data_IF_196862572823
#
_entry.id   IF_196862572823
#
_cell.length_a   1.000
_cell.length_b   1.000
_cell.length_c   1.000
_cell.angle_alpha   90.00
_cell.angle_beta   90.00
_cell.angle_gamma   90.00
#
_symmetry.space_group_name_H-M   'P 1'
#
loop_
_entity.id
_entity.type
_entity.pdbx_description
1 polymer ?
#
# COMPACT_ATOMS: atom_id res chain seq x y z
N UNK A 1 34.06 -1.35 -1.57
CA UNK A 1 33.21 -0.38 -1.40
C UNK A 1 32.66 0.67 -1.78
N UNK A 2 31.77 0.12 -2.75
CA UNK A 2 30.87 1.51 -3.61
C UNK A 2 29.75 1.48 -2.52
N UNK A 3 29.41 2.85 -1.75
CA UNK A 3 28.51 3.61 -1.43
C UNK A 3 27.80 4.59 -2.17
N UNK A 4 27.53 4.05 -3.37
CA UNK A 4 26.26 4.59 -3.88
C UNK A 4 25.21 4.80 -3.06
N UNK A 5 24.95 6.15 -2.50
CA UNK A 5 24.02 6.43 -1.55
C UNK A 5 22.40 6.06 -2.69
N UNK A 6 21.79 4.83 -2.49
CA UNK A 6 20.20 4.93 -2.27
C UNK A 6 19.22 5.28 -1.08
N UNK A 7 19.37 6.77 -1.38
CA UNK A 7 18.92 7.70 0.09
C UNK A 7 17.52 7.14 -0.57
N UNK A 8 17.44 6.84 0.63
CA UNK A 8 15.52 6.85 1.00
C UNK A 8 14.21 7.74 0.06
N UNK A 9 14.51 8.51 -0.60
CA UNK A 9 13.80 9.07 -1.65
C UNK A 9 13.59 8.67 -2.84
N UNK A 10 14.26 7.13 -2.94
CA UNK A 10 14.08 6.70 -3.98
C UNK A 10 13.09 4.80 -4.17
N UNK A 11 12.35 5.39 -2.94
CA UNK A 11 11.49 3.96 -2.81
C UNK A 11 9.73 4.76 -2.55
N UNK A 12 8.97 4.26 -3.32
CA UNK A 12 7.63 4.58 -3.35
C UNK A 12 7.08 5.70 -4.35
N UNK A 13 6.59 5.39 -5.50
CA UNK A 13 5.71 5.10 -6.54
C UNK A 13 5.29 4.26 -7.17
N UNK A 14 4.03 3.30 -7.40
CA UNK A 14 4.46 2.49 -8.36
C UNK A 14 4.85 1.09 -8.43
N UNK A 15 5.48 0.48 -8.11
CA UNK A 15 5.87 -0.71 -8.35
C UNK A 15 5.92 -2.05 -9.03
N UNK A 16 5.55 -2.32 -9.94
CA UNK A 16 4.61 -3.42 -10.41
C UNK A 16 5.86 -4.75 -10.64
N UNK A 17 5.29 -5.82 -10.43
CA UNK A 17 6.14 -7.07 -10.96
C UNK A 17 7.12 -7.08 -12.11
N UNK A 18 6.62 -6.98 -13.08
CA UNK A 18 6.60 -6.91 -14.97
C UNK A 18 7.57 -5.83 -15.04
N UNK A 19 7.30 -4.82 -14.60
CA UNK A 19 8.01 -3.30 -15.25
C UNK A 19 9.30 -2.83 -14.49
N UNK A 20 9.87 -3.31 -13.46
CA UNK A 20 11.26 -2.38 -12.45
C UNK A 20 12.12 -1.65 -13.76
N UNK A 21 11.83 -2.39 -14.62
CA UNK A 21 13.14 -1.19 -15.83
C UNK A 21 12.92 -0.35 -16.26
N UNK A 22 11.36 -0.26 -16.71
CA UNK A 22 10.17 0.90 -17.20
C UNK A 22 10.53 1.86 -15.73
N UNK A 23 10.31 1.75 -14.80
CA UNK A 23 9.90 2.22 -13.50
C UNK A 23 11.52 2.80 -12.87
N UNK A 24 12.38 1.90 -12.92
CA UNK A 24 13.51 2.50 -12.47
C UNK A 24 14.83 2.89 -13.43
N UNK A 25 14.81 2.79 -14.46
CA UNK A 25 15.73 3.35 -15.51
C UNK A 25 15.81 4.60 -15.77
N UNK A 26 14.67 5.41 -15.69
CA UNK A 26 14.35 6.93 -15.23
C UNK A 26 15.55 7.56 -14.33
N UNK A 27 15.59 6.63 -12.95
CA UNK A 27 16.34 7.16 -12.21
C UNK A 27 17.88 6.78 -12.29
N UNK A 28 18.27 5.81 -13.09
CA UNK A 28 19.47 5.26 -13.26
C UNK A 28 19.96 5.71 -14.30
N UNK A 29 20.82 6.70 -14.77
CA UNK A 29 21.66 6.71 -16.09
C UNK A 29 22.64 5.95 -16.93
N UNK A 30 22.36 4.78 -16.62
CA UNK A 30 22.55 3.41 -17.56
C UNK A 30 21.44 2.68 -17.72
N UNK A 31 22.04 1.80 -18.58
CA UNK A 31 21.36 0.91 -19.02
C UNK A 31 21.26 -0.29 -18.64
N UNK A 32 20.48 -0.29 -17.66
CA UNK A 32 20.72 -1.89 -16.20
C UNK A 32 19.49 -2.82 -16.68
N UNK A 33 19.49 -3.79 -16.37
CA UNK A 33 18.93 -5.27 -16.94
C UNK A 33 18.30 -5.18 -15.92
N UNK A 34 16.75 -5.76 -16.18
CA UNK A 34 15.41 -6.12 -14.84
C UNK A 34 15.98 -7.13 -13.64
N UNK A 35 17.35 -8.06 -14.29
CA UNK A 35 18.01 -9.29 -13.35
C UNK A 35 19.08 -8.15 -11.89
N UNK A 36 19.90 -7.53 -12.65
CA UNK A 36 20.38 -6.32 -12.07
C UNK A 36 20.00 -5.47 -11.13
N UNK A 37 18.24 -4.95 -11.21
CA UNK A 37 17.60 -4.05 -10.54
C UNK A 37 16.92 -5.11 -9.72
N UNK A 38 16.99 -6.23 -9.72
CA UNK A 38 16.24 -7.53 -8.83
C UNK A 38 17.39 -7.86 -7.73
N UNK A 39 18.30 -7.61 -8.40
CA UNK A 39 19.34 -8.13 -7.03
C UNK A 39 20.08 -7.24 -6.45
N UNK A 40 19.88 -5.76 -6.69
CA UNK A 40 20.44 -4.60 -6.18
C UNK A 40 18.97 -4.62 -4.98
N UNK A 41 17.75 -4.56 -5.20
CA UNK A 41 16.41 -4.74 -4.56
C UNK A 41 16.70 -6.05 -3.09
N UNK A 42 17.37 -6.78 -3.88
CA UNK A 42 17.32 -8.13 -2.70
C UNK A 42 18.58 -8.18 -1.90
N UNK A 43 19.45 -7.18 -2.01
CA UNK A 43 20.97 -6.80 -1.67
C UNK A 43 20.03 -5.65 -0.22
N UNK A 44 19.19 -4.67 -0.47
CA UNK A 44 18.69 -3.93 0.34
C UNK A 44 17.36 -4.57 0.93
N UNK A 45 17.33 -5.31 0.59
CA UNK A 45 16.64 -6.37 1.53
C UNK A 45 14.72 -6.00 1.00
N UNK A 46 14.99 -5.41 0.08
CA UNK A 46 13.20 -4.84 -0.62
C UNK A 46 12.60 -5.81 -1.24
N UNK A 47 11.05 -6.26 -0.53
CA UNK A 47 10.60 -6.81 -1.70
C UNK A 47 9.09 -6.30 -2.29
N UNK A 48 8.94 -6.94 -3.46
CA UNK A 48 7.95 -6.52 -3.95
C UNK A 48 6.39 -6.62 -2.95
N UNK A 49 5.75 -6.47 -2.82
CA UNK A 49 4.68 -6.36 -1.19
C UNK A 49 3.54 -5.16 -1.87
N UNK A 50 2.47 -5.32 -1.34
CA UNK A 50 1.18 -4.66 -1.37
C UNK A 50 1.23 -3.31 -0.58
N UNK A 51 1.07 -2.20 -1.08
CA UNK A 51 1.00 -1.05 -0.17
C UNK A 51 -0.22 -0.74 0.83
N UNK A 52 0.33 -0.57 2.15
CA UNK A 52 -0.99 -0.02 3.06
C UNK A 52 -2.04 0.64 1.88
N UNK A 53 -3.13 0.48 1.99
CA UNK A 53 -4.17 1.79 1.12
C UNK A 53 -4.73 2.44 2.61
N UNK A 54 -4.42 3.68 2.97
CA UNK A 54 -5.24 4.63 3.69
C UNK A 54 -5.95 5.25 3.22
N UNK A 55 -7.32 4.97 3.85
CA UNK A 55 -8.69 5.51 3.51
C UNK A 55 -8.46 7.30 4.31
N UNK A 56 -8.55 7.85 3.27
CA UNK A 56 -8.00 9.39 3.56
C UNK A 56 -9.51 9.94 4.20
N UNK A 57 -9.00 9.50 6.10
CA UNK A 57 -10.47 10.24 6.94
C UNK A 57 -10.04 11.75 7.30
N UNK A 58 -11.06 12.17 7.66
CA UNK A 58 -11.30 13.66 7.36
C UNK A 58 -10.73 13.92 8.88
N UNK A 59 -10.25 14.45 10.34
CA UNK A 59 -10.62 14.46 11.60
C UNK A 59 -11.41 14.50 12.29
N UNK A 60 -12.41 15.10 11.24
CA UNK A 60 -13.72 14.95 11.63
C UNK A 60 -14.18 13.40 11.72
N UNK A 61 -14.42 12.87 10.44
CA UNK A 61 -14.59 11.61 10.39
C UNK A 61 -14.19 10.69 11.30
N UNK A 62 -12.66 10.69 11.43
CA UNK A 62 -12.08 9.89 12.65
C UNK A 62 -13.11 10.29 13.97
N UNK A 63 -13.19 10.99 14.59
CA UNK A 63 -14.02 11.24 15.94
C UNK A 63 -15.39 10.69 15.72
N UNK A 64 -16.27 10.86 14.86
CA UNK A 64 -17.23 10.37 14.64
C UNK A 64 -17.56 9.02 14.70
N UNK A 65 -16.40 8.59 13.63
CA UNK A 65 -16.21 7.15 13.69
C UNK A 65 -15.56 6.94 15.22
N UNK A 66 -14.73 7.00 15.94
CA UNK A 66 -14.54 6.51 17.09
C UNK A 66 -16.10 6.71 18.04
N UNK A 67 -16.78 7.59 18.19
CA UNK A 67 -18.04 8.11 18.86
C UNK A 67 -18.64 6.99 19.01
N UNK A 68 -19.40 6.54 17.85
CA UNK A 68 -20.04 5.42 16.93
C UNK A 68 -19.53 4.25 17.49
N UNK A 69 -18.36 3.68 17.45
CA UNK A 69 -17.62 2.42 17.62
C UNK A 69 -17.98 2.44 18.83
N UNK A 70 -17.84 3.74 19.93
CA UNK A 70 -17.74 3.41 21.86
C UNK A 70 -19.23 3.33 22.48
N UNK A 71 -19.98 4.35 21.70
CA UNK A 71 -21.50 3.93 21.84
C UNK A 71 -22.06 2.87 21.44
N UNK A 72 -21.30 2.04 21.04
CA UNK A 72 -21.65 0.56 20.70
C UNK A 72 -21.12 -0.47 20.80
N UNK A 73 -20.07 -0.49 21.84
CA UNK A 73 -18.92 -1.30 22.10
C UNK A 73 -19.84 -2.23 22.78
N UNK A 74 -20.62 -2.36 23.63
CA UNK A 74 -21.10 -3.08 24.71
C UNK A 74 -22.83 -3.48 24.05
N UNK A 75 -22.91 -3.52 22.58
CA UNK A 75 -24.24 -3.21 22.00
C UNK A 75 -24.45 -5.26 22.03
N UNK A 76 -25.40 -5.22 22.98
CA UNK A 76 -25.97 -7.57 22.47
C UNK A 76 -26.07 -7.83 21.26
N UNK A 77 -25.97 -8.86 21.32
CA UNK A 77 -26.73 -9.61 19.86
C UNK A 77 -28.11 -9.07 19.43
N UNK A 78 -29.21 -8.64 20.43
CA UNK A 78 -30.39 -8.23 19.77
C UNK A 78 -30.26 -7.10 19.26
N UNK A 79 -29.68 -6.03 20.29
CA UNK A 79 -29.30 -4.68 19.37
C UNK A 79 -28.70 -4.63 18.11
N UNK A 80 -27.56 -5.49 17.74
CA UNK A 80 -27.08 -5.68 16.36
C UNK A 80 -28.25 -6.18 15.75
N UNK A 81 -29.10 -7.03 15.96
CA UNK A 81 -30.14 -7.56 15.09
C UNK A 81 -31.34 -6.45 14.52
N UNK A 82 -31.16 -5.34 15.20
CA UNK A 82 -32.17 -4.44 14.83
C UNK A 82 -31.84 -3.71 13.96
N UNK A 83 -30.47 -3.67 13.49
CA UNK A 83 -30.45 -2.18 12.51
C UNK A 83 -30.21 -3.36 11.01
N UNK A 84 -30.38 -2.78 10.31
CA UNK A 84 -30.44 -3.41 8.72
C UNK A 84 -29.96 -2.52 7.93
N UNK A 85 -28.63 -3.10 7.63
CA UNK A 85 -27.95 -2.64 6.77
C UNK A 85 -27.88 -2.47 5.09
N UNK A 86 -27.73 -1.21 4.30
CA UNK A 86 -27.68 -1.30 3.00
C UNK A 86 -26.50 -0.66 3.27
N UNK A 87 -25.96 -1.29 1.36
CA UNK A 87 -24.70 -1.18 0.73
C UNK A 87 -24.54 -1.25 -0.67
N UNK A 88 -23.71 -0.71 -1.62
CA UNK A 88 -24.11 -1.06 -3.07
C UNK A 88 -22.55 -1.42 -3.29
N UNK A 89 -22.99 -2.99 -4.27
CA UNK A 89 -21.68 -3.55 -4.61
C UNK A 89 -21.67 -3.04 -5.99
N UNK A 90 -20.00 -3.60 -6.26
CA UNK A 90 -19.92 -3.38 -8.18
C UNK A 90 -19.53 -5.00 -8.30
N UNK A 91 -19.75 -5.41 -9.45
CA UNK A 91 -20.03 -6.63 -10.33
C UNK A 91 -19.27 -6.30 -11.46
N UNK A 92 -18.31 -7.00 -11.52
CA UNK A 92 -17.22 -6.71 -12.74
C UNK A 92 -16.64 -8.08 -13.55
N UNK A 93 -17.27 -8.33 -14.94
CA UNK A 93 -16.61 -9.28 -15.64
C UNK A 93 -15.21 -9.65 -16.45
N UNK A 94 -14.66 -8.45 -16.09
CA UNK A 94 -13.17 -8.00 -15.91
C UNK A 94 -12.48 -7.26 -14.70
N UNK A 95 -11.62 -8.13 -14.06
CA UNK A 95 -10.70 -6.98 -12.95
C UNK A 95 -9.69 -6.36 -13.20
N UNK A 96 -10.29 -4.59 -13.12
CA UNK A 96 -9.74 -3.66 -12.97
C UNK A 96 -9.10 -3.04 -11.93
N UNK A 97 -8.30 -3.83 -10.64
CA UNK A 97 -8.43 -3.70 -9.00
C UNK A 97 -6.97 -2.95 -8.67
N UNK A 98 -6.78 -1.95 -10.10
CA UNK A 98 -5.62 -1.40 -10.22
C UNK A 98 -4.60 -2.12 -8.92
N UNK A 99 -4.21 -3.02 -8.44
CA UNK A 99 -3.28 -3.76 -7.70
C UNK A 99 -1.85 -3.32 -7.96
N UNK A 100 -1.73 -2.41 -7.67
CA UNK A 100 -0.32 -1.29 -7.25
C UNK A 100 0.48 -2.30 -6.03
N UNK A 101 1.83 -2.65 -6.54
CA UNK A 101 2.92 -2.99 -5.74
C UNK A 101 4.30 -2.14 -5.07
N UNK A 102 4.48 -2.18 -4.55
CA UNK A 102 5.51 -1.51 -3.82
C UNK A 102 7.16 -1.99 -3.49
N UNK A 103 7.90 -2.02 -3.65
CA UNK A 103 9.35 -2.33 -3.02
C UNK A 103 9.76 -1.94 -1.70
N UNK A 104 9.16 -2.86 -0.61
CA UNK A 104 9.66 -2.08 0.55
C UNK A 104 10.39 -3.72 1.81
N UNK A 105 10.82 -2.52 2.67
CA UNK A 105 11.38 -3.75 4.03
C UNK A 105 9.98 -4.88 4.71
N UNK A 106 11.07 -5.71 4.89
CA UNK A 106 9.67 -6.88 5.54
C UNK A 106 9.84 -6.14 7.30
N UNK A 107 8.41 -6.64 8.01
CA UNK A 107 8.27 -5.93 8.71
C UNK A 107 7.26 -4.96 8.87
N UNK A 108 7.58 -3.98 7.70
CA UNK A 108 7.14 -2.42 7.66
C UNK A 108 5.65 -2.26 6.98
N UNK A 109 4.71 -3.60 7.25
CA UNK A 109 3.40 -2.72 6.60
C UNK A 109 2.75 -1.85 6.82
N UNK A 110 2.68 -1.10 8.16
CA UNK A 110 2.12 -0.13 8.60
C UNK A 110 3.25 1.19 8.41
N UNK A 111 4.01 0.74 7.49
CA UNK A 111 4.81 2.40 7.58
C UNK A 111 4.25 3.04 6.10
N UNK A 112 3.82 4.27 6.54
CA UNK A 112 3.02 5.17 5.64
C UNK A 112 4.08 5.77 4.93
N UNK A 113 5.03 5.75 4.89
CA UNK A 113 6.31 6.06 3.54
C UNK A 113 5.76 5.34 2.47
N UNK A 114 4.95 4.03 2.45
CA UNK A 114 5.12 3.41 1.47
C UNK A 114 3.46 3.08 1.57
N UNK A 115 2.30 3.78 2.09
CA UNK A 115 1.27 3.81 1.92
C UNK A 115 0.64 4.59 0.58
N UNK A 116 -0.48 3.91 -0.18
CA UNK A 116 -1.32 4.69 -1.11
C UNK A 116 -2.41 5.62 -0.15
N UNK A 117 -2.77 6.80 -0.81
CA UNK A 117 -3.93 6.79 -0.82
C UNK A 117 -4.83 6.86 -1.90
#
# INVERSE_FOLDING_TARGET
>A
MMEAGWSARLVARQLGRSDCVTQVAPSIEARVSSQTIRRCLAEGHLGSRRPLRELPLTPTNRCLRLKWCRTRENWTAAEWNQAVYSDESRFNLSSDDNRVRVWKPWGERLNTAFALQ
#
